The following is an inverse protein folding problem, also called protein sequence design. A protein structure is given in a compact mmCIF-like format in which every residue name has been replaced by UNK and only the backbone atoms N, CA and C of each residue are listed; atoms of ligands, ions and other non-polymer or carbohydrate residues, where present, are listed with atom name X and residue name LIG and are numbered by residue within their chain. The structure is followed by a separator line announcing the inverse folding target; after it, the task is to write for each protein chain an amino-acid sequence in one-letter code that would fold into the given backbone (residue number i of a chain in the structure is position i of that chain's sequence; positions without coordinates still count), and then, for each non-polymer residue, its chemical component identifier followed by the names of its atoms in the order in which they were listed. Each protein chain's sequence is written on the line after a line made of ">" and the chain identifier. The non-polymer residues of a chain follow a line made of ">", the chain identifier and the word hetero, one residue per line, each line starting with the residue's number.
data_IF_851771358464
#
_entry.id   IF_851771358464
#
_cell.length_a   1.000
_cell.length_b   1.000
_cell.length_c   1.000
_cell.angle_alpha   90.00
_cell.angle_beta   90.00
_cell.angle_gamma   90.00
#
_symmetry.space_group_name_H-M   'P 1'
#
loop_
_entity.id
_entity.type
_entity.pdbx_description
1 polymer ?
#
# COMPACT_ATOMS: atom_id res chain seq x y z
N UNK A 1 10.55 -14.26 6.84
CA UNK A 1 9.51 -14.06 5.70
C UNK A 1 9.90 -15.36 4.90
N UNK A 2 8.75 -16.14 4.69
CA UNK A 2 8.76 -16.72 3.42
C UNK A 2 9.18 -15.88 2.08
N UNK A 3 10.43 -15.79 1.35
CA UNK A 3 10.54 -15.10 -0.08
C UNK A 3 10.01 -14.91 -0.58
N UNK A 4 9.34 -14.43 -0.97
CA UNK A 4 7.95 -14.22 -2.16
C UNK A 4 8.81 -14.01 -3.83
N UNK A 5 8.54 -15.35 -4.61
CA UNK A 5 9.62 -15.04 -6.00
C UNK A 5 8.34 -14.55 -7.03
N UNK A 6 8.48 -14.09 -7.78
CA UNK A 6 7.69 -13.44 -8.79
C UNK A 6 7.77 -14.66 -10.17
N UNK A 7 9.13 -15.00 -9.91
CA UNK A 7 9.06 -15.60 -11.39
C UNK A 7 9.00 -15.31 -12.48
N UNK A 8 9.20 -14.18 -12.97
CA UNK A 8 8.59 -13.15 -13.67
C UNK A 8 7.49 -13.14 -13.98
N UNK A 9 6.39 -13.21 -13.60
CA UNK A 9 4.83 -12.94 -13.42
C UNK A 9 4.85 -11.91 -13.99
N UNK A 10 3.37 -11.47 -14.51
CA UNK A 10 3.01 -10.18 -14.76
C UNK A 10 2.79 -9.29 -12.98
N UNK A 11 2.93 -8.70 -12.52
CA UNK A 11 2.48 -7.90 -11.53
C UNK A 11 1.50 -6.48 -11.60
N UNK A 12 0.48 -6.52 -10.80
CA UNK A 12 0.16 -4.67 -10.64
C UNK A 12 -0.21 -4.41 -9.39
N UNK A 13 0.81 -3.26 -9.19
CA UNK A 13 1.29 -2.58 -7.74
C UNK A 13 -0.05 -1.98 -7.67
N UNK A 14 -0.11 -1.29 -6.22
CA UNK A 14 -1.46 -0.77 -5.95
C UNK A 14 -1.35 0.22 -4.34
N UNK A 15 -1.08 1.28 -4.45
CA UNK A 15 -0.79 1.93 -3.51
C UNK A 15 -2.11 2.84 -2.64
N UNK A 16 -2.91 2.23 -1.75
CA UNK A 16 -4.13 2.62 -1.36
C UNK A 16 -4.11 3.74 0.10
N UNK A 17 -4.14 4.71 -0.07
CA UNK A 17 -3.90 6.13 1.06
C UNK A 17 -5.19 6.64 0.82
N UNK A 18 -4.72 7.20 2.43
CA UNK A 18 -6.52 8.66 2.63
C UNK A 18 -5.89 9.58 2.49
N UNK A 19 -5.78 10.03 0.89
CA UNK A 19 -5.97 10.79 0.40
C UNK A 19 -4.35 12.26 0.55
N UNK A 20 -3.98 12.42 1.68
CA UNK A 20 -3.29 13.20 1.90
C UNK A 20 -1.32 12.66 1.65
N UNK A 21 -0.70 11.83 1.35
CA UNK A 21 0.13 11.20 0.42
C UNK A 21 0.62 10.39 0.50
N UNK A 22 0.72 9.17 -0.51
CA UNK A 22 1.85 8.05 -0.35
C UNK A 22 3.15 8.16 -0.59
N UNK A 23 3.73 9.69 -0.69
CA UNK A 23 5.18 9.47 -0.40
C UNK A 23 5.73 8.79 -1.53
N UNK A 24 6.79 7.74 -1.47
CA UNK A 24 7.43 7.26 -1.68
C UNK A 24 6.87 5.87 -2.23
N UNK A 25 5.94 5.55 -1.10
CA UNK A 25 5.34 4.18 -1.09
C UNK A 25 4.36 3.09 -2.66
N UNK A 26 4.20 4.09 -3.65
CA UNK A 26 4.07 3.14 -4.65
C UNK A 26 5.83 3.29 -5.64
N UNK A 27 6.12 3.82 -5.52
CA UNK A 27 7.78 3.63 -6.32
C UNK A 27 8.58 2.66 -5.56
N UNK A 28 8.64 2.62 -4.25
CA UNK A 28 8.89 1.57 -3.73
C UNK A 28 8.15 0.07 -3.35
N UNK A 29 7.29 0.08 -3.72
CA UNK A 29 6.67 -1.02 -4.10
C UNK A 29 6.61 -1.79 -5.28
N UNK A 30 7.21 -1.17 -6.43
CA UNK A 30 7.50 -1.72 -7.54
C UNK A 30 8.99 -1.95 -7.39
N UNK A 31 9.82 -0.89 -7.06
CA UNK A 31 10.88 -1.55 -6.86
C UNK A 31 11.12 -3.15 -6.30
N UNK A 32 10.22 -3.00 -4.85
CA UNK A 32 10.29 -4.71 -4.32
C UNK A 32 9.98 -5.22 -5.03
N UNK A 33 8.73 -5.80 -5.67
CA UNK A 33 8.30 -6.54 -6.60
C UNK A 33 9.08 -6.67 -7.58
N UNK A 34 9.84 -5.62 -8.18
CA UNK A 34 10.98 -5.63 -9.32
C UNK A 34 12.22 -6.68 -8.41
N UNK A 35 12.33 -6.43 -7.43
CA UNK A 35 13.67 -7.04 -6.77
C UNK A 35 13.38 -8.50 -6.35
N UNK A 36 11.99 -8.70 -6.22
CA UNK A 36 11.25 -10.07 -5.97
C UNK A 36 11.06 -10.75 -7.27
N UNK A 37 11.46 -10.76 -8.34
CA UNK A 37 11.59 -10.73 -9.38
C UNK A 37 10.06 -11.16 -10.56
N UNK A 38 8.82 -10.10 -10.09
CA UNK A 38 8.32 -9.64 -11.19
C UNK A 38 8.47 -8.62 -11.96
N UNK A 39 7.22 -8.87 -13.09
CA UNK A 39 7.24 -7.63 -14.17
C UNK A 39 6.19 -6.86 -13.58
N UNK A 40 6.20 -5.83 -13.40
CA UNK A 40 5.66 -4.83 -12.93
C UNK A 40 4.78 -3.89 -13.68
N UNK A 41 3.88 -4.38 -14.14
CA UNK A 41 3.62 -3.97 -15.77
C UNK A 41 2.73 -2.56 -15.61
N UNK A 42 1.99 -2.57 -14.40
CA UNK A 42 1.23 -1.60 -13.95
C UNK A 42 1.34 -0.84 -12.53
N UNK A 43 1.27 0.66 -11.97
CA UNK A 43 1.09 1.07 -10.91
C UNK A 43 -0.32 1.62 -10.59
N UNK A 44 -0.55 1.56 -9.69
CA UNK A 44 -2.36 2.87 -9.39
C UNK A 44 -1.74 3.13 -7.57
N UNK A 45 -2.19 4.49 -7.77
CA UNK A 45 -2.68 4.81 -6.56
C UNK A 45 -4.25 5.14 -6.07
N UNK A 46 -4.55 4.44 -5.38
CA UNK A 46 -6.24 4.68 -5.00
C UNK A 46 -6.35 5.59 -3.66
N UNK A 47 -7.08 6.07 -3.98
CA UNK A 47 -7.78 6.68 -2.54
C UNK A 47 -8.88 6.09 -1.75
N UNK A 48 -8.53 6.38 -1.05
CA UNK A 48 -9.55 5.68 0.39
C UNK A 48 -9.92 6.77 1.74
N UNK A 49 -10.59 6.53 2.52
CA UNK A 49 -11.09 7.18 3.18
C UNK A 49 -10.10 7.04 4.37
N UNK A 50 -9.13 8.20 5.44
CA UNK A 50 -8.19 7.93 5.98
C UNK A 50 -8.34 7.26 7.74
N UNK A 51 -7.53 6.25 7.13
CA UNK A 51 -7.84 5.42 8.57
C UNK A 51 -7.49 6.15 10.52
N UNK A 52 -7.27 6.89 10.56
CA UNK A 52 -7.25 7.90 11.68
C UNK A 52 -7.55 9.03 11.70
N UNK A 53 -7.60 10.06 10.96
CA UNK A 53 -8.09 10.94 10.37
C UNK A 53 -9.54 10.92 9.35
N UNK A 54 -10.50 10.34 10.25
CA UNK A 54 -11.90 9.64 8.68
C UNK A 54 -12.39 11.11 8.46
N UNK A 55 -12.63 12.57 9.02
CA UNK A 55 -12.71 13.38 8.54
C UNK A 55 -12.39 14.03 6.89
N UNK A 56 -11.01 13.37 6.84
CA UNK A 56 -10.08 13.37 5.25
C UNK A 56 -11.19 12.04 4.32
N UNK A 57 -11.38 12.57 3.36
CA UNK A 57 -11.69 11.52 2.34
C UNK A 57 -13.21 10.53 2.69
N UNK A 58 -14.06 11.18 3.84
CA UNK A 58 -14.58 10.29 4.33
C UNK A 58 -15.69 10.04 3.27
N UNK A 59 -15.98 8.85 2.91
CA UNK A 59 -16.95 8.14 2.42
C UNK A 59 -15.97 7.50 0.97
N UNK A 60 -14.93 7.47 1.26
CA UNK A 60 -14.23 6.89 -0.23
C UNK A 60 -13.69 5.69 0.19
N UNK A 61 -13.60 4.82 -0.91
CA UNK A 61 -13.70 5.41 -2.28
C UNK A 61 -14.98 5.23 -2.56
N UNK A 62 -15.93 6.17 -3.12
CA UNK A 62 -17.05 6.61 -3.73
C UNK A 62 -17.26 5.81 -4.95
N UNK A 63 -18.59 6.19 -5.98
CA UNK A 63 -18.84 5.65 -7.15
C UNK A 63 -17.86 6.50 -8.25
N UNK A 64 -17.50 7.37 -8.13
CA UNK A 64 -16.35 7.93 -9.36
C UNK A 64 -14.95 7.63 -9.48
N UNK A 65 -14.52 6.90 -7.80
CA UNK A 65 -12.92 6.22 -7.59
C UNK A 65 -13.47 4.67 -8.42
N UNK A 66 -14.87 4.07 -8.18
CA UNK A 66 -15.37 2.56 -8.38
C UNK A 66 -15.36 3.03 -10.02
N UNK A 67 -15.30 4.23 -11.01
CA UNK A 67 -15.32 4.29 -12.57
C UNK A 67 -14.05 4.32 -12.84
N UNK A 68 -13.02 4.85 -12.10
CA UNK A 68 -11.89 5.27 -12.36
C UNK A 68 -11.00 3.75 -12.16
N UNK A 69 -11.10 3.04 -11.61
CA UNK A 69 -10.41 2.06 -10.95
C UNK A 69 -11.18 0.66 -11.66
N UNK A 70 -12.10 0.76 -12.05
CA UNK A 70 -12.74 0.04 -13.13
C UNK A 70 -12.27 0.18 -14.47
N UNK A 71 -11.95 1.50 -15.03
CA UNK A 71 -11.05 1.71 -16.47
C UNK A 71 -9.72 1.30 -16.18
N UNK A 72 -8.91 1.71 -15.32
CA UNK A 72 -7.55 1.54 -14.54
C UNK A 72 -7.60 -0.34 -15.10
N UNK A 73 -8.62 -1.09 -14.72
CA UNK A 73 -8.23 -2.48 -14.80
C UNK A 73 -8.80 -2.77 -16.16
N UNK A 74 -9.38 -2.01 -17.09
CA UNK A 74 -10.02 -2.25 -18.53
C UNK A 74 -8.37 -2.01 -19.20
N UNK A 75 -7.99 -0.94 -19.34
CA UNK A 75 -6.75 -0.40 -19.54
C UNK A 75 -5.54 -1.36 -19.63
N UNK A 76 -5.36 -1.99 -17.86
CA UNK A 76 -4.35 -2.84 -18.00
C UNK A 76 -4.71 -4.37 -18.83
N UNK A 77 -5.85 -5.03 -18.46
CA UNK A 77 -6.17 -6.29 -19.52
C UNK A 77 -6.10 -5.88 -21.07
N UNK A 78 -6.70 -4.48 -21.08
CA UNK A 78 -6.09 -4.41 -22.82
C UNK A 78 -4.73 -4.28 -23.39
N UNK A 79 -3.70 -4.05 -22.32
CA UNK A 79 -2.21 -3.99 -22.14
C UNK A 79 -1.87 -5.85 -22.30
N UNK A 80 -2.56 -6.61 -21.31
CA UNK A 80 -2.02 -7.79 -20.99
C UNK A 80 -2.13 -8.34 -22.44
N UNK A 81 -3.27 -8.08 -23.08
CA UNK A 81 -4.41 -8.64 -24.60
C UNK A 81 -3.47 -8.53 -25.61
N UNK A 82 -2.73 -7.79 -26.18
CA UNK A 82 -2.39 -6.73 -27.07
C UNK A 82 -1.09 -7.21 -27.05
N UNK A 83 -0.75 -8.12 -28.33
CA UNK A 83 0.65 -8.91 -28.98
C UNK A 83 1.59 -8.17 -28.71
N UNK A 84 1.70 -6.58 -28.48
CA UNK A 84 3.33 -6.27 -27.92
C UNK A 84 4.06 -6.43 -26.88
N UNK A 85 5.29 -6.53 -27.02
CA UNK A 85 5.91 -6.47 -25.22
C UNK A 85 5.57 -5.72 -24.35
N UNK A 86 5.49 -6.32 -23.14
CA UNK A 86 4.54 -5.48 -21.90
C UNK A 86 5.80 -4.94 -21.48
N UNK A 87 5.94 -3.55 -21.18
CA UNK A 87 7.02 -2.46 -20.86
C UNK A 87 6.99 -2.56 -19.62
N UNK A 88 7.87 -2.48 -18.90
CA UNK A 88 7.86 -2.57 -17.64
C UNK A 88 8.79 -1.00 -17.25
N UNK A 89 8.83 0.06 -18.17
CA UNK A 89 9.61 1.00 -18.18
C UNK A 89 8.62 2.26 -18.57
N UNK A 90 8.06 2.61 -17.42
CA UNK A 90 6.90 3.54 -16.97
C UNK A 90 7.70 4.51 -15.76
N UNK A 91 7.28 5.86 -15.65
CA UNK A 91 7.11 6.54 -15.01
C UNK A 91 6.31 6.45 -13.68
N UNK A 92 6.84 6.47 -12.73
CA UNK A 92 6.26 6.63 -11.10
C UNK A 92 6.75 6.97 -10.63
N UNK A 93 5.63 8.05 -9.85
CA UNK A 93 5.84 9.39 -9.06
C UNK A 93 6.60 8.94 -7.47
N UNK A 94 7.76 9.29 -7.54
CA UNK A 94 8.53 9.49 -5.76
C UNK A 94 9.67 9.35 -6.12
N UNK A 95 10.81 8.64 -4.81
CA UNK A 95 12.39 8.78 -5.35
C UNK A 95 12.56 7.56 -4.43
N UNK A 96 13.71 6.59 -5.38
CA UNK A 96 14.36 5.67 -4.82
C UNK A 96 14.77 5.68 -4.09
N UNK A 97 15.05 7.20 -3.45
CA UNK A 97 15.99 7.24 -1.68
C UNK A 97 15.30 7.00 -0.76
N UNK A 98 13.90 6.47 -1.14
CA UNK A 98 12.49 6.59 -0.43
C UNK A 98 12.47 7.25 1.04
N UNK A 99 11.28 8.34 1.46
CA UNK A 99 10.98 8.94 2.56
C UNK A 99 11.50 7.78 3.18
N UNK A 100 11.84 7.92 4.38
CA UNK A 100 12.12 7.34 6.03
C UNK A 100 11.38 7.65 6.83
N UNK A 101 10.36 6.83 7.88
CA UNK A 101 10.06 7.27 8.92
C UNK A 101 11.01 8.21 10.01
N UNK A 102 10.83 9.33 10.53
CA UNK A 102 11.29 9.94 10.74
C UNK A 102 11.16 8.77 12.63
N UNK A 103 12.07 9.67 13.61
CA UNK A 103 11.88 9.29 14.72
C UNK A 103 10.46 9.39 15.39
N UNK A 104 9.28 8.62 15.27
CA UNK A 104 8.14 8.65 15.58
C UNK A 104 7.70 8.37 17.07
N UNK A 105 7.65 9.26 18.00
CA UNK A 105 8.13 9.37 19.58
C UNK A 105 6.30 8.97 19.83
N UNK A 106 5.59 8.84 19.01
CA UNK A 106 4.10 8.40 18.93
C UNK A 106 3.90 6.74 18.98
N UNK A 107 3.63 5.93 20.73
CA UNK A 107 3.54 5.38 20.62
C UNK A 107 2.09 4.72 21.74
N UNK A 108 1.05 3.59 21.43
CA UNK A 108 -0.32 3.55 22.22
C UNK A 108 0.11 3.32 23.53
N UNK A 109 0.60 4.16 24.38
CA UNK A 109 0.53 3.97 26.48
C UNK A 109 -0.95 3.73 26.91
N UNK A 110 -0.89 2.62 27.34
CA UNK A 110 -2.05 2.60 28.45
C UNK A 110 -2.40 3.71 29.73
N UNK A 111 -3.79 4.13 29.53
CA UNK A 111 -4.28 5.03 30.94
C UNK A 111 -4.95 4.74 31.80
N UNK A 112 -5.21 5.55 32.65
CA UNK A 112 -5.36 4.70 34.02
C UNK A 112 -6.62 3.98 33.78
N UNK A 113 -7.33 3.83 33.23
CA UNK A 113 -8.43 3.26 32.97
C UNK A 113 -7.85 1.46 32.68
N UNK A 114 -6.79 1.58 32.05
CA UNK A 114 -6.17 -0.09 31.75
C UNK A 114 -6.48 -1.11 33.06
N UNK A 115 -6.68 -1.94 32.73
CA UNK A 115 -7.00 -3.45 33.84
C UNK A 115 -5.55 -4.34 33.61
N UNK A 116 -5.01 -3.82 32.46
CA UNK A 116 -3.92 -5.21 32.93
C UNK A 116 -4.51 -6.62 31.96
N UNK A 117 -5.62 -6.48 31.52
CA UNK A 117 -6.55 -7.63 30.87
C UNK A 117 -5.62 -8.30 29.75
N UNK A 118 -4.67 -7.82 29.24
CA UNK A 118 -3.77 -8.47 28.06
C UNK A 118 -4.56 -8.44 27.40
N UNK A 119 -5.50 -8.33 26.84
CA UNK A 119 -6.60 -7.94 25.23
C UNK A 119 -5.75 -7.58 24.60
N UNK A 120 -5.04 -6.37 24.24
CA UNK A 120 -4.31 -5.41 23.24
C UNK A 120 -3.12 -5.92 23.23
N UNK A 121 -2.65 -6.73 23.87
CA UNK A 121 -0.99 -7.55 23.65
C UNK A 121 -1.78 -9.29 22.90
N UNK A 122 -2.78 -9.64 23.29
CA UNK A 122 -3.08 -11.19 22.68
C UNK A 122 -3.65 -10.38 20.77
N UNK A 123 -4.26 -9.38 20.77
CA UNK A 123 -4.56 -8.79 19.34
C UNK A 123 -3.55 -8.42 18.50
N UNK A 124 -2.26 -8.35 19.09
CA UNK A 124 -0.88 -7.32 18.48
C UNK A 124 -0.83 -8.58 17.42
N UNK A 125 -0.86 -8.32 16.11
CA UNK A 125 -0.29 -9.24 15.17
C UNK A 125 1.07 -9.13 14.98
N UNK A 126 1.52 -8.69 15.24
CA UNK A 126 3.25 -8.30 15.57
C UNK A 126 4.06 -8.59 17.11
N UNK A 127 2.86 -9.07 17.92
CA UNK A 127 3.76 -9.06 19.08
C UNK A 127 4.37 -8.01 19.46
N UNK A 128 4.34 -6.58 19.71
CA UNK A 128 4.82 -5.21 19.07
C UNK A 128 4.58 -4.74 21.01
N UNK A 129 3.15 -5.50 21.71
CA UNK A 129 2.63 -4.80 22.88
C UNK A 129 2.93 -5.81 24.02
N UNK A 130 3.74 -6.10 25.02
CA UNK A 130 4.13 -6.51 26.22
C UNK A 130 3.20 -6.72 27.13
N UNK A 131 2.78 -7.42 27.44
CA UNK A 131 1.68 -7.49 29.05
C UNK A 131 2.21 -7.49 30.01
N UNK A 132 2.25 -6.11 30.41
CA UNK A 132 2.89 -5.71 32.22
C UNK A 132 1.62 -6.41 33.29
#
# INVERSE_FOLDING_TARGET
>A
MKEIQGNHANCVVIAVYGNRAYDDGLIQLKDTAELCGFNVIASVAAVAEHSIMRQFSSGRPDEEDSKELKKFAEEILEKLSSDKELSTDYFVPGSHEYKRLGNLSVVPKANASCTGCGKCADACPTGAINKN
#
